data_IF_641913751934
#
_entry.id   IF_641913751934
#
_cell.length_a   1.000
_cell.length_b   1.000
_cell.length_c   1.000
_cell.angle_alpha   90.00
_cell.angle_beta   90.00
_cell.angle_gamma   90.00
#
_symmetry.space_group_name_H-M   'P 1'
#
loop_
_entity.id
_entity.type
_entity.pdbx_description
1 polymer ?
#
# COMPACT_ATOMS: atom_id res chain seq x y z
N UNK A 1 60.22 -9.99 20.56
CA UNK A 1 59.48 -10.04 21.39
C UNK A 1 58.08 -9.38 20.96
N UNK A 2 58.34 -8.73 20.11
CA UNK A 2 57.36 -7.49 19.86
C UNK A 2 56.12 -7.51 18.99
N UNK A 3 56.82 -8.30 18.10
CA UNK A 3 56.17 -8.90 16.75
C UNK A 3 54.84 -9.70 15.94
N UNK A 4 54.91 -10.62 17.82
CA UNK A 4 53.50 -11.73 17.85
C UNK A 4 52.29 -11.07 17.85
N UNK A 5 52.31 -10.16 19.17
CA UNK A 5 50.94 -9.40 19.74
C UNK A 5 50.64 -8.49 18.74
N UNK A 6 51.48 -8.10 17.20
CA UNK A 6 50.43 -7.40 16.40
C UNK A 6 49.02 -8.47 15.65
N UNK A 7 50.08 -9.53 15.71
CA UNK A 7 49.38 -10.75 14.27
C UNK A 7 48.15 -10.94 14.86
N UNK A 8 48.13 -11.77 16.13
CA UNK A 8 46.80 -11.63 17.39
C UNK A 8 45.36 -10.96 17.47
N UNK A 9 46.44 -9.50 17.82
CA UNK A 9 45.35 -8.61 17.70
C UNK A 9 44.27 -8.19 16.58
N UNK A 10 45.25 -8.83 15.17
CA UNK A 10 44.33 -8.71 14.13
C UNK A 10 43.58 -9.28 14.04
N UNK A 11 43.90 -10.66 13.90
CA UNK A 11 43.32 -12.16 14.01
C UNK A 11 41.91 -12.35 14.94
N UNK A 12 42.28 -11.94 16.17
CA UNK A 12 41.20 -11.52 16.70
C UNK A 12 40.05 -10.35 16.09
N UNK A 13 40.20 -9.35 15.79
CA UNK A 13 39.58 -7.98 15.41
C UNK A 13 38.93 -8.71 14.02
N UNK A 14 39.40 -9.45 13.23
CA UNK A 14 39.00 -9.99 12.04
C UNK A 14 38.19 -11.07 12.15
N UNK A 15 38.41 -11.60 13.38
CA UNK A 15 37.09 -13.03 13.89
C UNK A 15 35.79 -11.54 14.38
N UNK A 16 35.87 -10.98 15.41
CA UNK A 16 35.20 -10.47 15.62
C UNK A 16 34.55 -9.69 14.83
N UNK A 17 34.80 -9.16 13.62
CA UNK A 17 34.42 -8.48 12.37
C UNK A 17 33.33 -9.65 11.80
N UNK A 18 34.10 -10.61 11.18
CA UNK A 18 33.12 -11.92 11.03
C UNK A 18 32.26 -12.16 11.79
N UNK A 19 32.36 -12.38 13.05
CA UNK A 19 31.27 -12.82 14.21
C UNK A 19 30.14 -11.76 13.97
N UNK A 20 30.53 -10.63 13.84
CA UNK A 20 29.43 -9.19 13.91
C UNK A 20 28.82 -9.07 12.22
N UNK A 21 29.49 -9.29 11.24
CA UNK A 21 29.32 -9.31 9.52
C UNK A 21 28.49 -10.70 9.51
N UNK A 22 28.70 -11.78 10.35
CA UNK A 22 27.34 -13.37 10.18
C UNK A 22 26.60 -13.55 11.04
N UNK A 23 25.63 -12.50 11.17
CA UNK A 23 24.47 -12.21 11.65
C UNK A 23 23.95 -12.15 10.61
N UNK A 24 23.84 -12.59 9.10
CA UNK A 24 22.44 -12.42 8.58
C UNK A 24 21.51 -12.42 9.67
N UNK A 25 20.57 -11.36 9.30
CA UNK A 25 19.55 -11.67 10.26
C UNK A 25 18.28 -12.63 9.03
N UNK A 26 18.50 -14.07 10.32
CA UNK A 26 17.88 -15.15 9.98
C UNK A 26 16.26 -14.10 9.65
N UNK A 27 16.57 -14.40 8.33
CA UNK A 27 14.77 -14.49 8.21
C UNK A 27 14.08 -14.54 9.06
N UNK A 28 12.96 -14.62 9.95
CA UNK A 28 12.29 -14.89 10.86
C UNK A 28 11.33 -15.72 10.28
N UNK A 29 11.47 -16.62 10.10
CA UNK A 29 10.40 -17.41 9.27
C UNK A 29 8.95 -17.10 10.25
N UNK A 30 8.10 -16.24 9.89
CA UNK A 30 6.99 -16.56 10.75
C UNK A 30 6.21 -17.71 10.73
N UNK A 31 5.94 -17.37 11.71
CA UNK A 31 5.06 -19.05 12.04
C UNK A 31 3.53 -19.22 10.46
N UNK A 32 3.72 -19.78 10.09
CA UNK A 32 2.44 -20.08 9.41
C UNK A 32 1.23 -19.77 10.05
N UNK A 33 -0.01 -19.15 9.10
CA UNK A 33 -1.05 -19.16 9.44
C UNK A 33 -1.84 -20.08 9.37
N UNK A 34 -2.03 -20.71 10.45
CA UNK A 34 -3.21 -21.81 11.16
C UNK A 34 -4.56 -22.30 10.39
N UNK A 35 -5.16 -23.30 10.09
CA UNK A 35 -5.96 -23.38 9.21
C UNK A 35 -7.76 -22.62 9.45
N UNK A 36 -8.22 -22.26 10.71
CA UNK A 36 -9.37 -21.41 10.93
C UNK A 36 -10.01 -22.10 10.30
N UNK A 37 -11.68 -21.74 10.80
CA UNK A 37 -12.08 -20.38 11.05
C UNK A 37 -11.56 -19.92 12.20
N UNK A 38 -11.28 -18.17 12.63
CA UNK A 38 -11.01 -17.98 13.77
C UNK A 38 -12.61 -17.11 14.36
N UNK A 39 -12.82 -16.97 15.48
CA UNK A 39 -13.86 -15.44 15.62
C UNK A 39 -13.15 -14.83 16.91
N UNK A 40 -13.89 -13.56 16.67
CA UNK A 40 -13.29 -12.44 17.48
C UNK A 40 -14.75 -11.67 17.70
N UNK A 41 -14.44 -11.36 19.18
CA UNK A 41 -15.64 -10.10 19.57
C UNK A 41 -15.03 -8.51 18.99
N UNK A 42 -15.81 -7.87 19.21
CA UNK A 42 -15.89 -6.69 18.50
C UNK A 42 -16.24 -5.43 19.43
N UNK A 43 -15.89 -3.71 19.58
CA UNK A 43 -16.40 -3.36 20.17
C UNK A 43 -18.23 -2.67 20.31
N UNK A 44 -18.37 -2.67 18.91
CA UNK A 44 -19.77 -3.55 18.64
C UNK A 44 -20.77 -4.39 19.60
N UNK A 45 -21.75 -3.93 20.50
CA UNK A 45 -22.31 -5.29 21.24
C UNK A 45 -23.36 -6.17 20.44
N UNK A 46 -22.82 -7.41 20.46
CA UNK A 46 -23.40 -8.73 19.96
C UNK A 46 -22.75 -8.48 18.30
N UNK A 47 -21.45 -8.08 18.08
CA UNK A 47 -21.50 -8.09 16.75
C UNK A 47 -19.75 -8.80 16.75
N UNK A 48 -19.73 -10.22 16.16
CA UNK A 48 -18.46 -10.99 16.44
C UNK A 48 -18.49 -11.25 14.83
N UNK A 49 -17.09 -11.30 14.87
CA UNK A 49 -16.69 -11.56 13.23
C UNK A 49 -15.62 -13.15 13.50
N UNK A 50 -16.58 -13.54 12.30
CA UNK A 50 -15.57 -15.23 11.94
C UNK A 50 -14.46 -14.85 10.65
N UNK A 51 -13.44 -15.27 10.67
CA UNK A 51 -12.55 -15.24 9.59
C UNK A 51 -12.18 -16.46 9.26
N UNK A 52 -12.16 -16.52 8.35
CA UNK A 52 -11.65 -18.05 7.24
C UNK A 52 -11.05 -17.80 5.97
N UNK A 53 -10.21 -18.96 5.54
CA UNK A 53 -9.29 -19.05 4.60
C UNK A 53 -10.04 -19.48 3.51
N UNK A 54 -9.78 -17.91 2.27
CA UNK A 54 -10.43 -18.70 0.75
C UNK A 54 -9.15 -18.97 -0.13
N UNK A 55 -7.91 -18.55 0.20
CA UNK A 55 -7.10 -19.43 -0.81
C UNK A 55 -5.42 -19.02 0.19
N UNK A 56 -4.73 -20.12 0.03
CA UNK A 56 -3.69 -20.21 0.20
C UNK A 56 -2.55 -19.96 -0.74
N UNK A 57 -0.91 -19.95 -0.98
CA UNK A 57 -0.34 -20.19 -1.51
C UNK A 57 0.31 -18.79 -2.75
N UNK A 58 0.12 -18.05 -2.54
CA UNK A 58 0.41 -16.36 -2.78
C UNK A 58 2.01 -16.08 -2.54
N UNK A 59 2.50 -15.65 -3.42
CA UNK A 59 3.92 -14.66 -2.96
C UNK A 59 3.65 -13.79 -2.85
N UNK A 60 3.88 -13.17 -1.95
CA UNK A 60 3.55 -11.33 -1.18
C UNK A 60 2.49 -10.76 -2.32
N UNK A 61 1.21 -11.03 -2.15
CA UNK A 61 -0.20 -10.60 -2.93
C UNK A 61 0.09 -9.69 -2.49
N UNK A 62 -0.49 -8.07 -3.41
CA UNK A 62 -0.58 -6.48 -3.27
C UNK A 62 -1.56 -6.08 -3.14
N UNK A 63 -2.54 -6.06 -3.93
CA UNK A 63 -3.58 -5.73 -3.99
C UNK A 63 -5.13 -6.91 -4.69
N UNK A 64 -6.30 -6.53 -4.56
CA UNK A 64 -6.91 -7.77 -4.77
C UNK A 64 -8.78 -6.73 -5.94
N UNK A 65 -9.22 -6.91 -6.83
CA UNK A 65 -10.11 -7.04 -7.37
C UNK A 65 -10.71 -8.16 -7.91
N UNK A 66 -12.16 -7.32 -7.20
CA UNK A 66 -13.28 -8.14 -7.23
C UNK A 66 -14.69 -8.14 -8.58
N UNK A 67 -13.91 -9.38 -9.59
CA UNK A 67 -14.96 -9.77 -11.16
C UNK A 67 -16.38 -9.61 -10.72
N UNK A 68 -16.93 -9.33 -11.81
CA UNK A 68 -18.75 -9.21 -11.74
C UNK A 68 -19.09 -10.43 -11.41
N UNK A 69 -18.71 -11.68 -11.79
CA UNK A 69 -19.03 -13.31 -11.40
C UNK A 69 -18.86 -13.40 -10.29
N UNK A 70 -17.89 -12.46 -9.16
CA UNK A 70 -17.33 -13.24 -7.53
C UNK A 70 -16.17 -13.48 -7.68
N UNK A 71 -15.57 -13.80 -9.08
CA UNK A 71 -13.74 -14.36 -9.19
C UNK A 71 -13.34 -13.34 -8.48
N UNK A 72 -11.47 -13.56 -8.03
CA UNK A 72 -11.10 -12.51 -7.53
C UNK A 72 -9.37 -12.64 -8.28
N UNK A 73 -9.43 -11.43 -8.47
CA UNK A 73 -8.11 -10.98 -9.16
C UNK A 73 -6.97 -10.80 -7.58
N UNK A 74 -6.09 -11.02 -7.97
CA UNK A 74 -4.60 -10.79 -6.94
C UNK A 74 -3.02 -10.19 -7.51
N UNK A 75 -2.63 -9.30 -7.63
CA UNK A 75 -1.36 -8.76 -7.93
C UNK A 75 -0.39 -9.45 -6.79
N UNK A 76 0.44 -10.21 -7.00
CA UNK A 76 1.71 -10.56 -6.56
C UNK A 76 3.07 -9.73 -6.93
N UNK A 77 3.81 -9.27 -6.04
CA UNK A 77 4.71 -8.76 -6.18
C UNK A 77 5.83 -9.03 -6.98
N UNK A 78 6.15 -10.40 -7.28
CA UNK A 78 6.83 -11.02 -8.16
C UNK A 78 6.81 -11.14 -9.59
N UNK A 79 5.51 -10.29 -9.93
CA UNK A 79 5.08 -9.95 -11.49
C UNK A 79 4.05 -11.29 -11.96
N UNK A 80 3.15 -11.47 -10.91
CA UNK A 80 2.62 -12.47 -11.50
C UNK A 80 1.00 -11.32 -10.84
N UNK A 81 -0.04 -12.21 -11.76
CA UNK A 81 -1.67 -11.76 -11.78
C UNK A 81 -2.28 -13.35 -11.43
N UNK A 82 -3.13 -13.21 -10.16
CA UNK A 82 -3.86 -14.88 -9.96
C UNK A 82 -5.13 -14.57 -9.90
N UNK A 83 -5.63 -15.44 -10.14
CA UNK A 83 -7.28 -15.34 -9.93
C UNK A 83 -7.57 -16.88 -9.20
N UNK A 84 -8.62 -15.85 -8.64
CA UNK A 84 -9.23 -17.00 -7.64
C UNK A 84 -10.52 -17.46 -8.00
N UNK A 85 -11.19 -18.29 -8.45
CA UNK A 85 -11.72 -18.86 -9.29
C UNK A 85 -12.81 -19.62 -8.57
N UNK A 86 -14.44 -19.16 -7.98
CA UNK A 86 -15.25 -19.52 -6.65
C UNK A 86 -14.56 -19.74 -5.97
N UNK A 87 -13.28 -18.83 -5.37
CA UNK A 87 -12.55 -18.86 -3.73
C UNK A 87 -11.67 -20.33 -3.81
N UNK A 88 -11.17 -20.78 -5.19
CA UNK A 88 -10.06 -21.96 -5.52
C UNK A 88 -9.40 -21.34 -6.79
N UNK A 89 -7.60 -21.14 -5.89
CA UNK A 89 -6.62 -20.42 -6.44
C UNK A 89 -6.65 -21.24 -7.46
N UNK A 90 -6.58 -20.74 -8.95
CA UNK A 90 -6.03 -21.37 -9.89
C UNK A 90 -4.44 -21.72 -9.90
N UNK A 91 -3.92 -22.86 -10.25
CA UNK A 91 -1.91 -23.24 -10.13
C UNK A 91 -1.69 -22.39 -11.28
N UNK A 92 -2.00 -21.78 -12.32
CA UNK A 92 -1.58 -21.30 -13.58
C UNK A 92 -1.61 -19.66 -13.38
N UNK A 93 -0.79 -18.68 -13.15
CA UNK A 93 -0.85 -16.89 -13.39
C UNK A 93 -1.78 -16.58 -14.46
N UNK A 94 -2.11 -15.48 -14.84
CA UNK A 94 -3.07 -14.84 -15.43
C UNK A 94 -1.73 -14.65 -16.74
N UNK A 95 -1.96 -14.57 -17.95
CA UNK A 95 -1.38 -14.35 -18.87
C UNK A 95 -1.11 -12.95 -19.14
N UNK A 96 -0.50 -12.08 -19.23
CA UNK A 96 -0.24 -11.21 -20.24
C UNK A 96 -0.04 -10.11 -18.99
N UNK A 97 0.54 -10.17 -17.73
CA UNK A 97 1.10 -8.99 -17.02
C UNK A 97 1.71 -8.14 -18.12
N UNK A 98 2.33 -6.61 -17.45
CA UNK A 98 3.36 -6.30 -17.68
C UNK A 98 4.91 -7.09 -17.03
N UNK A 99 6.32 -6.88 -17.49
CA UNK A 99 7.37 -6.93 -16.97
C UNK A 99 7.73 -6.13 -16.25
N UNK A 100 7.71 -6.67 -14.95
CA UNK A 100 8.28 -5.48 -13.94
C UNK A 100 9.41 -5.73 -13.23
N UNK A 101 10.05 -4.80 -12.53
CA UNK A 101 11.20 -5.00 -11.57
C UNK A 101 10.73 -5.51 -10.20
N UNK A 102 10.73 -6.43 -9.83
CA UNK A 102 10.57 -7.08 -8.99
C UNK A 102 12.01 -7.07 -7.57
N UNK A 103 12.30 -6.19 -7.10
CA UNK A 103 13.35 -5.91 -6.51
C UNK A 103 12.37 -4.83 -5.29
N UNK A 104 13.08 -5.38 -3.91
CA UNK A 104 12.77 -4.48 -2.70
C UNK A 104 11.48 -4.20 -2.22
N UNK A 105 10.92 -3.30 -2.24
CA UNK A 105 9.43 -2.99 -2.52
C UNK A 105 8.33 -2.56 -3.55
N UNK A 106 9.20 -2.46 -4.82
CA UNK A 106 8.75 -3.23 -5.82
C UNK A 106 8.22 -4.29 -6.70
N UNK A 107 7.37 -4.07 -8.16
CA UNK A 107 7.03 -5.23 -8.47
C UNK A 107 5.91 -5.03 -9.12
N UNK A 108 4.65 -6.06 -9.39
CA UNK A 108 3.34 -5.46 -9.66
C UNK A 108 2.55 -4.95 -8.22
N UNK A 109 2.02 -4.18 -8.22
CA UNK A 109 1.60 -3.13 -7.29
C UNK A 109 0.07 -3.37 -7.36
N UNK A 110 -0.62 -2.39 -7.33
CA UNK A 110 -2.31 -2.35 -7.09
C UNK A 110 -2.66 -2.71 -9.05
N UNK A 111 -4.25 -3.10 -8.25
CA UNK A 111 -5.05 -3.60 -9.29
C UNK A 111 -6.20 -2.73 -9.61
N UNK A 112 -7.30 -2.20 -10.44
CA UNK A 112 -8.68 -1.62 -10.98
C UNK A 112 -8.86 -1.89 -11.49
N UNK A 113 -10.20 -1.83 -11.35
CA UNK A 113 -11.05 -2.49 -12.81
C UNK A 113 -11.34 -1.08 -13.28
N UNK A 114 -11.63 -0.92 -14.54
CA UNK A 114 -12.49 -0.16 -15.45
C UNK A 114 -13.91 0.34 -14.37
N UNK A 115 -14.19 1.63 -14.65
CA UNK A 115 -15.63 1.74 -13.87
C UNK A 115 -16.82 1.33 -14.92
N UNK A 116 -16.63 1.05 -16.07
CA UNK A 116 -16.83 0.32 -16.98
C UNK A 116 -16.54 -0.94 -17.22
N UNK A 117 -16.01 -1.84 -16.72
CA UNK A 117 -15.35 -2.99 -16.87
C UNK A 117 -16.54 -4.12 -17.75
N UNK A 118 -17.87 -3.51 -16.88
CA UNK A 118 -18.85 -4.40 -17.86
C UNK A 118 -18.88 -4.42 -19.28
N UNK A 119 -18.56 -3.03 -19.85
CA UNK A 119 -18.07 -2.59 -21.12
C UNK A 119 -17.01 -3.09 -22.03
N UNK A 120 -15.75 -2.64 -20.90
CA UNK A 120 -14.91 -2.54 -21.93
C UNK A 120 -13.48 -3.72 -21.44
N UNK A 121 -14.10 -4.41 -20.52
CA UNK A 121 -12.94 -5.33 -19.51
C UNK A 121 -11.75 -5.11 -19.24
N UNK A 122 -11.43 -3.21 -18.98
CA UNK A 122 -10.11 -2.90 -18.76
C UNK A 122 -10.00 -3.41 -17.39
N UNK A 123 -8.51 -3.93 -17.23
CA UNK A 123 -7.75 -3.95 -16.17
C UNK A 123 -6.67 -3.14 -15.73
N UNK A 124 -6.12 -1.84 -15.32
CA UNK A 124 -5.52 -1.02 -15.15
C UNK A 124 -4.67 -1.92 -13.53
N UNK A 125 -3.28 -1.74 -13.76
CA UNK A 125 -2.40 -1.96 -12.65
C UNK A 125 -0.90 -1.21 -12.59
N UNK A 126 -0.44 -1.10 -11.60
CA UNK A 126 0.72 -0.19 -11.13
C UNK A 126 1.87 -1.05 -10.73
N UNK A 127 2.86 -0.79 -11.38
CA UNK A 127 4.08 -1.28 -11.04
C UNK A 127 5.07 -0.76 -11.22
N UNK A 128 6.80 -1.74 -11.19
CA UNK A 128 7.62 -1.09 -10.93
C UNK A 128 8.17 -1.20 -12.20
N UNK A 129 8.84 -0.44 -13.29
CA UNK A 129 9.02 -0.78 -14.36
C UNK A 129 10.34 0.09 -14.42
N UNK A 130 11.44 -1.26 -15.37
CA UNK A 130 12.87 -0.83 -15.27
C UNK A 130 12.59 0.30 -16.75
N UNK A 131 13.41 1.75 -16.98
CA UNK A 131 13.93 2.04 -17.53
C UNK A 131 15.57 2.49 -17.80
N UNK A 132 15.50 3.35 -19.18
CA UNK A 132 17.30 3.34 -19.43
C UNK A 132 17.87 4.38 -17.97
N UNK A 133 16.77 4.93 -17.37
CA UNK A 133 17.44 6.19 -16.42
C UNK A 133 16.87 5.86 -14.87
N UNK A 134 16.73 4.69 -14.64
CA UNK A 134 16.24 4.21 -13.53
C UNK A 134 15.10 3.84 -12.91
N UNK A 135 14.43 3.31 -12.04
CA UNK A 135 13.16 2.28 -11.96
C UNK A 135 11.98 3.46 -12.11
N UNK A 136 10.95 3.34 -12.66
CA UNK A 136 10.23 4.37 -13.01
C UNK A 136 8.33 3.50 -11.94
N UNK A 137 7.80 4.58 -11.13
CA UNK A 137 6.21 3.50 -11.23
C UNK A 137 5.74 3.96 -12.06
N UNK A 138 4.87 3.19 -12.66
CA UNK A 138 3.97 2.95 -14.14
C UNK A 138 2.63 2.47 -13.88
N UNK A 139 1.59 2.65 -14.74
CA UNK A 139 0.24 2.08 -15.14
C UNK A 139 0.36 1.82 -16.07
N UNK A 140 0.09 0.44 -16.17
CA UNK A 140 -0.30 0.18 -17.13
C UNK A 140 -2.07 -0.76 -17.52
N UNK A 141 -2.80 -0.97 -18.13
CA UNK A 141 -3.97 -1.81 -18.74
C UNK A 141 -3.68 -2.68 -19.78
N UNK A 142 -4.44 -3.57 -19.14
CA UNK A 142 -5.31 -4.77 -20.22
C UNK A 142 -6.58 -5.17 -20.42
N UNK A 143 -6.76 -5.68 -21.58
CA UNK A 143 -8.44 -5.75 -21.76
C UNK A 143 -8.58 -7.83 -21.02
N UNK A 144 -9.14 -7.55 -19.92
CA UNK A 144 -9.84 -9.16 -19.44
C UNK A 144 -10.23 -9.78 -20.55
N UNK A 145 -10.06 -10.71 -21.26
CA UNK A 145 -10.76 -12.08 -22.06
C UNK A 145 -11.08 -13.32 -21.24
N UNK A 146 -10.85 -13.30 -19.53
CA UNK A 146 -11.13 -14.40 -19.03
C UNK A 146 -9.80 -15.48 -19.17
N UNK A 147 -9.46 -15.41 -19.50
CA UNK A 147 -8.25 -16.40 -18.94
C UNK A 147 -6.81 -15.73 -18.92
N UNK A 148 -6.84 -14.37 -19.61
CA UNK A 148 -5.41 -13.50 -19.55
C UNK A 148 -6.14 -11.97 -19.91
N UNK A 149 -4.74 -11.46 -19.63
CA UNK A 149 -4.84 -9.85 -20.31
C UNK A 149 -4.36 -9.77 -21.56
N UNK A 150 -5.12 -9.10 -22.57
CA UNK A 150 -4.77 -9.00 -23.82
C UNK A 150 -4.26 -7.74 -23.88
N UNK A 151 -3.75 -7.14 -24.68
CA UNK A 151 -3.31 -5.91 -25.68
C UNK A 151 -2.73 -4.83 -24.19
N UNK A 152 -2.36 -5.80 -23.24
CA UNK A 152 -1.38 -5.27 -22.35
C UNK A 152 -0.62 -3.94 -23.01
N UNK A 153 -0.51 -2.58 -22.33
CA UNK A 153 0.18 -1.44 -22.60
C UNK A 153 0.51 -0.65 -21.36
N UNK A 154 1.36 0.37 -21.38
CA UNK A 154 1.36 1.29 -20.38
C UNK A 154 0.78 2.38 -21.08
N UNK A 155 -0.04 3.08 -19.97
CA UNK A 155 -0.95 4.29 -19.86
C UNK A 155 -0.30 5.51 -19.74
N UNK A 156 0.46 5.47 -18.38
CA UNK A 156 1.57 5.83 -17.89
C UNK A 156 2.66 5.57 -16.95
N UNK A 157 4.05 6.47 -17.17
CA UNK A 157 5.07 5.86 -16.76
C UNK A 157 5.91 7.29 -15.92
N UNK A 158 6.30 7.26 -15.11
CA UNK A 158 6.58 8.54 -14.14
C UNK A 158 7.85 8.49 -14.97
N UNK A 159 8.53 9.63 -14.29
CA UNK A 159 9.93 10.08 -14.05
C UNK A 159 10.59 8.93 -13.13
N UNK A 160 11.84 8.22 -13.73
CA UNK A 160 12.42 6.99 -13.20
C UNK A 160 12.98 8.06 -11.33
N UNK A 161 12.60 7.29 -10.47
CA UNK A 161 13.82 7.84 -8.93
C UNK A 161 15.03 7.84 -8.97
N UNK A 162 15.66 7.59 -9.96
CA UNK A 162 17.14 8.21 -9.73
C UNK A 162 17.96 6.94 -8.84
N UNK A 163 17.05 5.57 -8.37
CA UNK A 163 17.47 5.31 -7.44
C UNK A 163 16.79 3.52 -8.10
N UNK A 164 17.25 3.05 -7.11
CA UNK A 164 16.65 1.28 -6.86
C UNK A 164 15.18 1.16 -6.18
N UNK A 165 14.80 1.89 -5.59
CA UNK A 165 14.06 2.24 -4.96
C UNK A 165 12.55 2.58 -5.10
N UNK A 166 11.83 1.47 -5.83
CA UNK A 166 10.30 2.06 -6.07
C UNK A 166 9.55 1.57 -4.79
N UNK A 167 9.51 2.61 -4.25
CA UNK A 167 8.24 2.10 -2.57
C UNK A 167 6.84 1.72 -3.43
N UNK A 168 5.76 1.68 -2.19
CA UNK A 168 4.73 1.62 -2.61
C UNK A 168 3.67 2.23 -4.07
N UNK A 169 2.86 1.54 -4.37
CA UNK A 169 1.86 2.52 -5.26
C UNK A 169 0.50 2.15 -4.97
N UNK A 170 -0.96 2.85 -4.73
CA UNK A 170 -2.10 2.24 -4.91
C UNK A 170 -2.67 3.14 -6.23
N UNK A 171 -3.86 2.38 -6.37
CA UNK A 171 -4.37 2.78 -7.61
C UNK A 171 -6.28 2.90 -7.41
N UNK A 172 -6.57 3.95 -8.08
CA UNK A 172 -8.09 4.03 -7.68
C UNK A 172 -8.86 4.81 -8.64
N UNK A 173 -9.52 4.75 -9.68
CA UNK A 173 -10.77 5.50 -9.72
C UNK A 173 -11.70 5.95 -8.88
N UNK A 174 -11.32 7.49 -9.28
CA UNK A 174 -12.46 8.51 -8.64
C UNK A 174 -13.72 8.88 -8.85
N UNK A 175 -14.65 8.97 -8.37
CA UNK A 175 -16.22 9.43 -9.21
C UNK A 175 -15.96 10.33 -10.59
N UNK A 176 -14.97 11.17 -10.85
CA UNK A 176 -14.89 11.84 -11.70
C UNK A 176 -14.53 10.67 -13.57
N UNK A 177 -14.46 9.41 -12.78
CA UNK A 177 -13.67 8.27 -13.95
C UNK A 177 -12.89 8.74 -14.17
N UNK A 178 -11.31 9.50 -13.92
CA UNK A 178 -10.10 9.62 -13.86
C UNK A 178 -9.50 8.73 -12.76
N UNK A 179 -8.50 8.48 -13.44
CA UNK A 179 -7.35 7.45 -12.45
C UNK A 179 -6.02 8.23 -11.95
N UNK A 180 -6.64 7.87 -10.39
CA UNK A 180 -5.25 8.31 -9.15
C UNK A 180 -4.43 7.37 -8.94
N UNK A 181 -3.25 7.49 -9.08
CA UNK A 181 -2.24 6.76 -8.42
C UNK A 181 -0.89 7.55 -7.52
N UNK A 182 -0.44 6.80 -6.86
CA UNK A 182 0.49 7.23 -5.80
C UNK A 182 2.14 6.77 -6.54
N UNK A 183 3.21 8.03 -5.89
CA UNK A 183 4.11 7.09 -6.17
C UNK A 183 5.12 8.13 -4.87
N UNK A 184 5.53 6.52 -4.60
CA UNK A 184 6.42 7.14 -3.51
C UNK A 184 7.73 6.79 -3.48
N UNK A 185 8.56 7.03 -2.18
CA UNK A 185 9.78 6.74 -2.18
C UNK A 185 10.77 8.10 -2.31
N UNK A 186 9.83 9.03 -1.60
CA UNK A 186 10.84 10.35 -1.69
C UNK A 186 11.35 10.82 0.01
N UNK A 187 12.07 11.44 0.57
CA UNK A 187 12.15 12.03 1.60
C UNK A 187 13.06 11.39 2.23
N UNK A 188 13.63 10.06 2.64
CA UNK A 188 14.91 9.24 3.02
C UNK A 188 16.11 10.50 3.12
N UNK A 189 16.80 10.31 4.03
CA UNK A 189 18.37 10.68 3.90
C UNK A 189 18.27 12.67 3.19
N UNK A 190 17.69 13.16 3.51
CA UNK A 190 17.41 14.64 3.17
C UNK A 190 16.95 14.78 1.72
N UNK A 191 16.33 13.83 1.04
CA UNK A 191 15.63 13.90 -0.27
C UNK A 191 14.57 14.61 -0.04
N UNK A 192 13.99 15.63 -1.07
CA UNK A 192 13.65 16.73 -0.97
C UNK A 192 12.14 16.62 -2.31
N UNK A 193 12.59 15.80 -2.97
CA UNK A 193 11.94 15.30 -4.12
C UNK A 193 10.46 15.57 -3.68
N UNK A 194 9.71 14.95 -2.88
CA UNK A 194 8.28 15.29 -2.06
C UNK A 194 7.62 16.67 -2.49
N UNK A 195 8.89 17.59 -2.40
CA UNK A 195 8.52 19.31 -2.40
C UNK A 195 8.93 19.54 -3.64
N UNK A 196 9.75 18.83 -4.67
CA UNK A 196 10.10 19.07 -5.82
C UNK A 196 8.93 19.28 -6.74
N UNK A 197 8.34 20.56 -7.44
CA UNK A 197 6.80 20.15 -8.42
C UNK A 197 7.44 19.75 -10.15
N UNK A 198 8.68 19.89 -9.81
CA UNK A 198 9.31 18.98 -10.95
C UNK A 198 9.64 17.22 -10.97
N UNK A 199 9.40 16.97 -9.95
CA UNK A 199 9.42 15.44 -9.37
C UNK A 199 7.87 14.74 -9.33
N UNK A 200 7.83 13.52 -9.96
CA UNK A 200 6.62 12.78 -9.75
C UNK A 200 6.60 12.06 -8.22
N UNK A 201 7.65 11.86 -7.64
CA UNK A 201 8.39 11.37 -6.20
C UNK A 201 7.61 12.24 -5.28
N UNK A 202 7.31 11.47 -4.45
CA UNK A 202 6.17 11.65 -2.93
C UNK A 202 4.97 11.96 -3.21
N UNK A 203 4.49 11.67 -4.49
CA UNK A 203 2.92 12.45 -4.97
C UNK A 203 2.16 11.54 -5.49
N UNK A 204 0.97 12.43 -5.10
CA UNK A 204 -0.85 11.64 -6.07
C UNK A 204 -0.63 12.05 -7.64
N UNK A 205 -0.75 11.50 -8.63
CA UNK A 205 -0.70 12.10 -9.77
C UNK A 205 -2.25 11.56 -10.38
N UNK A 206 -3.04 12.53 -11.34
CA UNK A 206 -4.61 11.82 -11.78
C UNK A 206 -3.95 12.47 -13.31
N UNK A 207 -4.62 11.30 -13.66
CA UNK A 207 -4.54 10.95 -15.42
C UNK A 207 -6.05 10.59 -15.97
N UNK A 208 -6.26 10.33 -16.95
CA UNK A 208 -7.28 10.06 -17.71
C UNK A 208 -7.24 8.43 -17.87
N UNK A 209 -8.19 7.71 -18.03
CA UNK A 209 -8.11 6.57 -18.32
C UNK A 209 -6.76 5.73 -20.02
N UNK A 210 -7.15 7.03 -20.42
CA UNK A 210 -6.01 6.80 -22.03
C UNK A 210 -4.62 7.26 -21.16
N UNK A 211 -4.23 7.91 -20.66
CA UNK A 211 -3.07 8.23 -20.01
C UNK A 211 -2.90 10.02 -20.62
N UNK A 212 -4.20 10.57 -20.64
CA UNK A 212 -3.92 11.79 -21.12
C UNK A 212 -3.70 12.71 -19.50
N UNK A 213 -3.47 14.16 -19.50
CA UNK A 213 -3.59 14.84 -18.15
C UNK A 213 -4.97 15.52 -18.30
N UNK A 214 -5.62 15.64 -17.46
CA UNK A 214 -6.94 16.31 -17.34
C UNK A 214 -6.80 18.04 -17.48
N UNK A 215 -7.40 18.68 -18.30
CA UNK A 215 -7.23 19.77 -18.05
C UNK A 215 -7.60 20.99 -16.99
N UNK A 216 -8.32 20.63 -16.05
CA UNK A 216 -8.60 21.03 -14.71
C UNK A 216 -7.26 20.57 -13.79
N UNK A 217 -6.25 19.35 -13.76
CA UNK A 217 -5.68 19.22 -13.19
C UNK A 217 -4.90 20.56 -12.21
N UNK A 218 -4.60 20.67 -10.99
CA UNK A 218 -4.28 21.98 -10.40
C UNK A 218 -2.94 22.78 -10.34
N UNK A 219 -2.25 22.20 -11.59
CA UNK A 219 -1.04 22.61 -11.95
C UNK A 219 -0.87 22.67 -13.27
N UNK A 220 -1.90 22.23 -14.06
CA UNK A 220 -1.54 22.41 -15.44
C UNK A 220 -1.65 23.75 -15.81
N UNK A 221 -0.38 24.54 -16.77
CA UNK A 221 -0.49 25.58 -17.21
C UNK A 221 0.80 26.09 -16.00
N UNK A 222 0.95 25.29 -14.75
CA UNK A 222 1.63 26.18 -13.80
C UNK A 222 3.49 25.84 -14.38
N UNK A 223 4.50 27.28 -14.54
CA UNK A 223 5.51 26.91 -14.80
C UNK A 223 6.04 26.12 -13.74
N UNK A 224 7.05 24.94 -14.04
CA UNK A 224 7.75 23.82 -13.09
C UNK A 224 7.62 23.04 -12.61
N UNK A 225 5.92 23.14 -12.74
CA UNK A 225 5.29 21.75 -11.71
C UNK A 225 4.83 20.69 -13.46
N UNK A 226 5.15 19.25 -12.58
CA UNK A 226 4.29 18.46 -13.88
C UNK A 226 2.89 18.43 -13.64
N UNK A 227 2.01 19.05 -14.93
CA UNK A 227 0.93 18.91 -15.32
C UNK A 227 -0.45 17.60 -14.29
N UNK A 228 0.32 16.53 -14.52
CA UNK A 228 -0.15 15.31 -13.92
C UNK A 228 -0.07 15.21 -12.31
N UNK A 229 0.47 16.15 -11.37
CA UNK A 229 0.46 16.03 -9.61
C UNK A 229 -1.04 16.80 -9.32
N UNK A 230 -2.09 15.77 -9.14
CA UNK A 230 -2.59 16.05 -8.32
C UNK A 230 -2.62 16.74 -6.66
N UNK A 231 -1.18 16.41 -5.73
CA UNK A 231 -1.46 16.89 -4.29
C UNK A 231 0.00 16.27 -4.43
N UNK A 232 0.75 16.87 -3.45
CA UNK A 232 2.25 16.79 -3.56
C UNK A 232 2.73 16.78 -1.22
N UNK A 233 3.92 15.95 -1.31
CA UNK A 233 4.32 16.46 -0.01
C UNK A 233 4.33 14.91 0.52
N UNK A 234 3.76 13.47 -0.22
CA UNK A 234 3.93 12.50 0.43
C UNK A 234 5.13 11.80 0.53
N UNK A 235 4.88 10.92 1.57
CA UNK A 235 6.31 9.87 2.06
C UNK A 235 6.36 8.43 0.98
N UNK A 236 5.16 7.65 1.14
CA UNK A 236 5.04 6.42 0.52
C UNK A 236 3.27 6.20 0.54
N UNK A 237 2.03 6.65 0.04
CA UNK A 237 0.94 6.47 -0.14
C UNK A 237 0.79 5.05 -0.25
N UNK A 238 -0.01 4.09 0.47
CA UNK A 238 0.07 2.70 0.07
C UNK A 238 -1.58 2.22 0.04
N UNK A 239 -2.27 3.73 0.84
CA UNK A 239 -3.57 3.25 0.88
C UNK A 239 -4.75 4.15 0.27
N UNK A 240 -5.55 3.74 -0.41
CA UNK A 240 -6.73 4.42 -1.50
C UNK A 240 -8.13 4.02 -1.05
N UNK A 241 -8.99 4.73 -0.75
CA UNK A 241 -10.53 4.65 -0.35
C UNK A 241 -11.06 5.93 -1.33
N UNK A 242 -12.20 5.82 -1.55
CA UNK A 242 -13.29 7.03 -1.42
C UNK A 242 -14.47 6.67 -0.32
N UNK A 243 -14.69 8.09 0.36
CA UNK A 243 -15.41 7.83 1.49
C UNK A 243 -17.09 7.75 0.66
N UNK A 244 -17.68 6.53 0.84
CA UNK A 244 -18.86 6.22 0.00
C UNK A 244 -20.07 7.09 0.41
N UNK A 245 -20.43 7.86 1.32
CA UNK A 245 -21.25 8.77 1.46
C UNK A 245 -20.94 10.59 0.45
N UNK A 246 -19.55 11.07 0.90
CA UNK A 246 -19.35 12.16 0.68
C UNK A 246 -18.38 12.27 -0.67
N UNK A 247 -18.22 11.16 -1.23
CA UNK A 247 -16.95 11.10 -2.16
C UNK A 247 -15.56 11.71 -2.44
N UNK A 248 -15.42 11.89 -0.82
CA UNK A 248 -13.95 12.53 -0.34
C UNK A 248 -13.23 11.42 -0.46
N UNK A 249 -11.75 11.48 -1.70
CA UNK A 249 -10.68 10.94 -1.68
C UNK A 249 -9.62 10.58 -0.49
N UNK A 250 -9.72 9.60 0.06
CA UNK A 250 -8.75 9.27 1.85
C UNK A 250 -7.61 8.62 0.47
N UNK A 251 -6.25 8.40 1.35
CA UNK A 251 -5.36 8.53 1.37
C UNK A 251 -4.72 8.01 2.77
N UNK A 252 -3.72 6.90 2.66
CA UNK A 252 -2.76 6.36 3.78
C UNK A 252 -1.25 6.13 3.72
N UNK A 253 -0.87 6.85 3.90
CA UNK A 253 0.49 6.55 4.06
C UNK A 253 1.49 6.52 4.98
N UNK A 254 2.85 5.61 4.98
CA UNK A 254 3.56 5.40 5.74
C UNK A 254 5.03 6.48 6.22
N UNK A 255 4.62 7.16 7.40
CA UNK A 255 5.84 7.52 7.83
C UNK A 255 6.91 6.73 8.23
N UNK A 256 7.76 7.29 9.04
CA UNK A 256 9.35 6.73 9.53
C UNK A 256 9.16 5.54 10.43
N UNK A 257 9.12 5.64 11.36
CA UNK A 257 9.15 5.02 12.89
C UNK A 257 7.89 6.19 13.43
N UNK A 258 6.48 5.92 13.57
CA UNK A 258 6.06 6.55 13.83
C UNK A 258 5.24 7.92 12.89
N UNK A 259 4.15 8.40 12.71
CA UNK A 259 3.78 9.13 11.82
C UNK A 259 3.19 8.58 10.61
N UNK A 260 2.96 7.17 10.35
CA UNK A 260 1.89 6.98 9.46
C UNK A 260 0.21 7.69 9.58
N UNK A 261 0.16 7.86 8.19
CA UNK A 261 -0.68 9.24 7.80
C UNK A 261 -2.26 8.39 7.66
N UNK A 262 -3.47 9.24 7.98
CA UNK A 262 -4.74 9.10 7.11
C UNK A 262 -5.24 10.28 6.59
N UNK A 263 -5.51 10.49 5.51
CA UNK A 263 -5.46 11.71 5.09
C UNK A 263 -6.32 12.24 3.80
N UNK A 264 -7.34 13.36 4.01
CA UNK A 264 -8.57 13.75 2.85
C UNK A 264 -7.38 14.54 1.83
N UNK A 265 -7.79 14.09 0.45
CA UNK A 265 -7.08 14.78 -0.17
C UNK A 265 -7.43 15.50 -1.15
N UNK A 266 -7.05 16.43 -1.48
CA UNK A 266 -7.63 17.67 -1.76
C UNK A 266 -6.45 18.24 -3.40
N UNK A 267 -7.12 18.74 -4.03
CA UNK A 267 -6.19 19.15 -5.50
C UNK A 267 -5.42 20.23 -5.35
N UNK A 268 -4.03 20.29 -5.35
CA UNK A 268 -3.14 21.40 -5.31
C UNK A 268 -2.54 21.44 -4.16
N UNK A 269 -2.83 20.40 -2.99
CA UNK A 269 -2.28 20.91 -1.62
C UNK A 269 -1.26 19.84 -1.33
N UNK A 270 -0.35 20.56 -0.45
CA UNK A 270 0.91 19.69 -0.37
C UNK A 270 0.65 18.99 1.08
N UNK A 271 1.49 17.84 1.25
CA UNK A 271 1.16 17.67 3.09
C UNK A 271 2.38 17.29 4.01
N UNK A 272 3.43 17.90 3.72
CA UNK A 272 4.29 18.34 3.79
C UNK A 272 5.33 17.58 4.31
N UNK A 273 5.77 16.20 3.56
CA UNK A 273 6.72 15.24 3.93
C UNK A 273 7.82 15.92 3.21
N UNK A 274 9.24 16.59 3.34
CA UNK A 274 10.01 15.85 4.66
C UNK A 274 9.97 16.61 5.43
N UNK A 275 9.04 17.70 4.92
CA UNK A 275 9.43 19.48 5.82
C UNK A 275 8.99 19.13 7.49
N UNK A 276 7.50 18.55 7.66
CA UNK A 276 7.08 18.00 8.84
C UNK A 276 6.67 16.82 8.73
N UNK A 277 6.53 16.05 9.94
CA UNK A 277 6.45 14.97 10.01
C UNK A 277 6.13 14.41 11.89
N UNK A 278 5.28 13.76 12.05
CA UNK A 278 4.77 12.91 13.46
C UNK A 278 5.79 11.72 13.52
N UNK A 279 6.94 11.47 12.51
CA UNK A 279 7.31 10.70 13.57
C UNK A 279 9.08 10.72 13.56
N UNK A 280 9.54 9.63 13.96
CA UNK A 280 11.16 9.51 14.16
C UNK A 280 11.72 8.96 12.79
N UNK A 281 13.54 9.49 12.78
CA UNK A 281 13.93 8.24 12.08
C UNK A 281 14.31 6.91 12.82
N UNK A 282 14.79 6.38 12.13
CA UNK A 282 15.04 4.77 12.95
C UNK A 282 15.84 4.92 13.69
N UNK A 283 16.82 5.64 13.84
CA UNK A 283 18.21 5.42 14.73
C UNK A 283 17.36 6.50 16.31
N UNK A 284 15.86 7.17 16.05
CA UNK A 284 15.43 7.37 17.08
C UNK A 284 15.52 9.29 17.29
N UNK A 285 15.65 9.72 16.05
CA UNK A 285 16.00 11.05 16.48
C UNK A 285 14.58 11.65 15.82
N UNK A 286 14.83 12.88 15.72
CA UNK A 286 13.10 13.59 15.15
C UNK A 286 13.49 13.78 13.79
N UNK A 287 12.66 13.41 12.87
CA UNK A 287 12.89 13.49 11.63
C UNK A 287 12.55 15.45 11.24
N UNK A 288 12.13 15.84 11.62
CA UNK A 288 12.04 17.30 11.32
C UNK A 288 11.83 18.09 12.57
N UNK A 289 12.02 19.33 13.45
CA UNK A 289 11.39 20.33 14.32
C UNK A 289 10.57 20.58 14.63
N UNK A 290 9.69 20.20 13.68
CA UNK A 290 8.11 20.72 14.24
C UNK A 290 7.15 19.31 13.63
N UNK A 291 6.16 18.46 14.23
CA UNK A 291 5.12 17.82 13.65
C UNK A 291 4.77 18.20 12.85
N UNK A 292 3.81 19.18 13.07
CA UNK A 292 2.71 20.29 12.06
C UNK A 292 3.58 21.54 11.96
N UNK A 293 3.10 22.09 10.80
CA UNK A 293 2.73 23.73 10.34
C UNK A 293 1.62 24.26 9.47
N UNK A 294 1.17 24.65 9.72
CA UNK A 294 -0.13 25.87 9.47
C UNK A 294 -0.14 25.56 7.82
N UNK A 295 1.11 25.58 7.24
CA UNK A 295 1.60 26.06 6.14
C UNK A 295 1.05 24.51 4.99
N UNK A 296 0.91 23.81 5.45
CA UNK A 296 0.66 22.12 4.65
C UNK A 296 -0.85 21.41 5.37
N UNK A 297 -1.31 20.92 4.45
CA UNK A 297 -2.35 19.96 4.58
C UNK A 297 -2.45 19.20 5.91
N UNK A 298 -2.73 19.21 7.18
CA UNK A 298 -3.06 18.25 8.27
C UNK A 298 -3.60 16.86 8.10
N UNK A 299 -3.06 15.86 8.78
CA UNK A 299 -3.84 14.67 8.36
C UNK A 299 -4.96 14.85 9.01
N UNK A 300 -6.40 13.32 8.57
CA UNK A 300 -7.21 13.21 9.61
C UNK A 300 -6.67 12.36 11.12
N UNK A 301 -6.05 11.48 10.34
CA UNK A 301 -5.18 10.79 11.94
C UNK A 301 -3.81 10.21 11.12
N UNK A 302 -3.34 10.21 12.65
CA UNK A 302 -1.85 9.90 12.53
C UNK A 302 -1.50 8.71 13.40
N UNK A 303 -0.86 8.00 13.28
CA UNK A 303 -0.31 6.68 13.60
C UNK A 303 0.87 6.67 14.32
N UNK A 304 0.88 6.63 16.06
CA UNK A 304 2.27 6.59 16.81
C UNK A 304 1.72 5.81 17.84
N UNK A 305 2.43 4.77 17.95
CA UNK A 305 3.30 4.08 16.94
C UNK A 305 2.97 3.99 15.36
N UNK A 306 3.89 3.85 14.49
CA UNK A 306 3.60 3.56 12.97
C UNK A 306 3.06 1.78 13.26
N UNK A 307 1.78 1.52 11.84
CA UNK A 307 1.63 0.41 11.30
C UNK A 307 2.23 -0.23 10.80
N UNK A 308 3.19 0.26 9.95
CA UNK A 308 3.55 1.00 8.60
C UNK A 308 1.64 0.33 7.30
N UNK A 309 1.22 1.29 7.31
CA UNK A 309 -0.07 1.37 6.45
C UNK A 309 -0.35 1.04 5.42
N UNK A 310 -0.85 0.24 5.05
CA UNK A 310 -1.09 -0.22 3.29
C UNK A 310 -2.42 -0.28 2.96
N UNK A 311 -3.00 -1.37 2.38
CA UNK A 311 -4.52 -1.08 1.97
C UNK A 311 -5.78 -0.31 2.88
N UNK A 312 -6.63 0.05 2.40
CA UNK A 312 -7.67 0.86 3.26
C UNK A 312 -8.85 0.89 2.79
N UNK A 313 -9.92 0.62 3.27
CA UNK A 313 -11.24 0.53 2.53
C UNK A 313 -12.17 1.50 3.33
N UNK A 314 -13.37 2.04 3.19
CA UNK A 314 -14.76 2.36 3.88
C UNK A 314 -15.82 1.18 3.70
N UNK A 315 -16.21 0.87 5.03
CA UNK A 315 -17.18 0.01 5.05
C UNK A 315 -18.95 0.38 4.56
N UNK A 316 -19.15 0.08 3.47
CA UNK A 316 -20.33 0.45 3.06
C UNK A 316 -21.89 -0.50 2.93
N UNK A 317 -20.93 -1.79 3.31
CA UNK A 317 -21.70 -3.07 2.92
C UNK A 317 -22.96 -3.27 3.99
N UNK A 318 -24.15 -4.20 4.00
CA UNK A 318 -25.49 -4.47 4.71
C UNK A 318 -24.84 -5.62 5.95
N UNK A 319 -23.82 -6.58 5.58
CA UNK A 319 -23.23 -7.45 6.47
C UNK A 319 -23.04 -7.08 7.59
N UNK A 320 -22.43 -5.92 8.17
CA UNK A 320 -22.09 -5.03 9.25
C UNK A 320 -22.38 -3.97 9.38
N UNK A 321 -24.19 -3.71 9.81
CA UNK A 321 -24.66 -2.71 9.84
C UNK A 321 -24.20 -1.25 10.63
N UNK A 322 -23.48 -1.92 11.63
CA UNK A 322 -22.73 -1.02 12.56
C UNK A 322 -21.26 -0.50 12.35
N UNK A 323 -20.70 -0.88 11.24
CA UNK A 323 -19.46 -0.07 10.74
C UNK A 323 -19.70 0.31 9.35
N UNK A 324 -21.18 0.49 8.94
CA UNK A 324 -21.49 1.31 7.65
C UNK A 324 -20.58 2.77 8.12
N UNK A 325 -19.79 3.50 6.91
CA UNK A 325 -18.81 4.44 7.14
C UNK A 325 -17.40 4.90 8.00
N UNK A 326 -17.42 3.31 9.24
CA UNK A 326 -16.02 3.26 9.57
C UNK A 326 -15.05 2.46 8.49
N UNK A 327 -13.53 3.85 8.51
CA UNK A 327 -12.24 3.51 7.82
C UNK A 327 -11.90 1.93 8.51
N UNK A 328 -11.29 0.93 7.66
CA UNK A 328 -10.48 -0.06 7.76
C UNK A 328 -9.59 0.05 6.64
N UNK A 329 -8.08 0.10 7.88
CA UNK A 329 -6.48 0.15 7.15
C UNK A 329 -5.85 -1.17 7.77
N UNK A 330 -5.03 -1.77 6.71
CA UNK A 330 -4.25 -2.69 6.91
C UNK A 330 -3.14 -2.29 7.36
N UNK A 331 -2.25 -2.92 8.68
CA UNK A 331 -1.10 -2.84 9.02
C UNK A 331 -0.02 -3.47 8.93
N UNK A 332 1.14 -3.03 8.46
CA UNK A 332 1.77 -4.44 8.07
C UNK A 332 2.70 -5.48 9.29
N UNK A 333 3.64 -4.03 10.21
CA UNK A 333 4.17 -3.74 11.00
C UNK A 333 3.98 -2.66 12.26
N UNK A 334 4.07 -3.04 13.67
CA UNK A 334 3.75 -1.98 14.47
C UNK A 334 4.99 -1.04 15.25
N UNK A 335 5.62 -0.51 14.69
CA UNK A 335 6.19 0.38 15.80
C UNK A 335 7.97 -1.41 15.34
N UNK A 336 7.77 -1.29 14.32
CA UNK A 336 8.76 -2.58 14.07
C UNK A 336 9.10 -3.55 14.84
N UNK A 337 7.77 -3.45 15.79
CA UNK A 337 7.87 -5.11 16.50
C UNK A 337 7.66 -6.40 15.60
N UNK A 338 8.48 -6.84 15.00
CA UNK A 338 7.98 -7.90 14.18
C UNK A 338 6.85 -9.13 14.37
N UNK A 339 6.18 -9.49 13.44
CA UNK A 339 4.83 -10.37 13.74
C UNK A 339 3.91 -9.58 14.43
N UNK A 340 3.64 -7.94 13.96
CA UNK A 340 2.59 -7.24 14.70
C UNK A 340 1.75 -6.62 13.64
N UNK A 341 1.42 -7.38 12.57
CA UNK A 341 0.42 -7.11 12.07
C UNK A 341 -0.80 -7.09 11.60
N UNK A 342 -1.79 -6.51 11.67
CA UNK A 342 -3.02 -5.82 11.95
C UNK A 342 -3.82 -5.43 11.18
N UNK A 343 -5.10 -5.62 11.65
CA UNK A 343 -5.98 -4.27 10.26
C UNK A 343 -7.06 -3.19 11.60
N UNK A 344 -6.70 -2.49 11.56
CA UNK A 344 -7.42 -1.51 12.44
C UNK A 344 -8.74 -0.60 11.53
N UNK A 345 -9.89 -1.40 12.55
CA UNK A 345 -11.05 -0.47 12.41
C UNK A 345 -11.25 1.10 12.67
N UNK A 346 -11.20 1.95 12.43
CA UNK A 346 -11.39 3.54 12.76
C UNK A 346 -12.89 3.65 12.55
N UNK A 347 -13.57 4.35 13.59
CA UNK A 347 -14.10 5.08 13.50
C UNK A 347 -14.42 6.86 13.72
N UNK A 348 -14.96 7.40 12.96
CA UNK A 348 -14.49 8.80 12.44
C UNK A 348 -15.71 9.70 12.83
N UNK A 349 -15.51 10.78 12.82
CA UNK A 349 -16.87 11.96 12.78
C UNK A 349 -15.76 13.23 11.72
N UNK A 350 -17.07 14.14 11.88
CA UNK A 350 -16.35 15.18 11.29
C UNK A 350 -14.97 16.01 11.24
N UNK A 351 -14.56 15.79 13.05
CA UNK A 351 -13.54 16.13 13.77
C UNK A 351 -12.02 15.44 13.42
N UNK A 352 -12.46 14.06 13.34
CA UNK A 352 -11.32 13.20 13.20
C UNK A 352 -11.91 11.78 14.16
N UNK A 353 -10.85 11.02 14.20
CA UNK A 353 -10.75 9.73 14.61
C UNK A 353 -11.40 10.04 16.13
N UNK A 354 -12.85 9.07 16.73
CA UNK A 354 -13.37 8.65 17.96
C UNK A 354 -12.74 7.84 18.88
N UNK A 355 -12.51 7.04 18.04
CA UNK A 355 -11.90 5.47 18.32
C UNK A 355 -11.56 4.56 17.33
N UNK A 356 -10.60 3.95 17.49
CA UNK A 356 -9.72 2.55 16.67
C UNK A 356 -10.22 1.27 17.55
N UNK A 357 -10.24 0.19 16.76
CA UNK A 357 -10.08 -1.03 17.00
C UNK A 357 -8.69 -1.98 16.23
N UNK A 358 -7.75 -2.49 16.69
CA UNK A 358 -7.39 -3.88 16.07
C UNK A 358 -7.61 -4.80 16.22
N UNK A 359 -7.73 -5.40 15.08
CA UNK A 359 -7.77 -7.10 14.45
C UNK A 359 -6.80 -7.82 14.07
N UNK A 360 -6.35 -9.25 14.17
CA UNK A 360 -5.32 -9.92 13.71
C UNK A 360 -3.92 -9.71 14.29
N UNK A 361 -3.71 -9.15 15.40
CA UNK A 361 -2.52 -9.35 15.76
C UNK A 361 -1.63 -10.49 16.16
N UNK A 362 -3.18 -11.31 16.95
CA UNK A 362 -2.24 -13.18 17.24
C UNK A 362 -2.68 -13.84 15.81
N UNK A 363 -2.37 -13.82 14.12
CA UNK A 363 -2.14 -14.16 13.24
C UNK A 363 -0.81 -13.76 13.18
N UNK A 364 -0.11 -13.14 13.60
CA UNK A 364 1.25 -12.46 13.06
C UNK A 364 2.11 -12.55 12.01
N UNK A 365 1.31 -12.05 11.21
CA UNK A 365 0.90 -11.83 9.45
C UNK A 365 1.18 -10.19 9.47
N UNK A 366 2.09 -9.97 8.18
CA UNK A 366 1.60 -8.69 7.73
C UNK A 366 0.71 -8.47 6.95
N UNK A 367 0.06 -7.48 7.28
CA UNK A 367 -1.67 -7.50 6.53
C UNK A 367 -1.06 -6.13 5.52
N UNK A 368 -1.34 -6.84 4.06
CA UNK A 368 -0.99 -6.11 2.91
C UNK A 368 -2.37 -5.11 2.68
N UNK A 369 -3.70 -5.93 2.52
CA UNK A 369 -4.97 -5.12 2.07
C UNK A 369 -5.98 -5.32 2.90
N UNK A 370 -6.86 -4.33 2.75
CA UNK A 370 -8.34 -4.54 3.23
C UNK A 370 -9.22 -4.06 2.20
N UNK A 371 -9.52 -5.10 1.10
CA UNK A 371 -10.91 -4.24 0.67
C UNK A 371 -12.17 -5.01 0.79
N UNK A 372 -13.49 -4.12 0.87
CA UNK A 372 -15.08 -4.89 0.82
C UNK A 372 -15.03 -5.60 -0.44
N UNK A 373 -15.67 -6.30 -0.58
CA UNK A 373 -16.48 -7.13 -1.72
C UNK A 373 -17.37 -6.89 -2.13
N UNK A 374 -18.41 -6.80 -3.42
CA UNK A 374 -19.54 -6.14 -4.05
C UNK A 374 -20.97 -7.01 -3.02
N UNK A 375 -20.46 -8.31 -2.59
CA UNK A 375 -21.76 -8.45 -0.94
C UNK A 375 -21.42 -8.08 0.23
N UNK A 376 -20.63 -7.07 0.17
CA UNK A 376 -20.48 -6.58 1.52
C UNK A 376 -19.71 -7.01 2.42
N UNK A 377 -19.06 -8.26 2.20
CA UNK A 377 -17.98 -9.12 2.83
C UNK A 377 -16.59 -8.29 2.70
N UNK A 378 -15.91 -8.19 4.04
CA UNK A 378 -14.40 -7.76 3.56
C UNK A 378 -13.15 -8.70 3.78
N UNK A 379 -12.66 -8.63 2.83
CA UNK A 379 -11.33 -9.44 2.14
C UNK A 379 -10.03 -9.03 2.97
N UNK A 380 -9.41 -9.80 3.16
CA UNK A 380 -7.89 -9.23 3.80
C UNK A 380 -6.55 -10.25 2.97
N UNK A 381 -5.84 -9.61 2.55
CA UNK A 381 -4.47 -9.85 2.04
C UNK A 381 -3.27 -9.69 3.07
N UNK A 382 -2.36 -11.50 3.47
CA UNK A 382 -0.65 -11.45 3.80
C UNK A 382 -0.19 -10.64 2.79
N UNK A 383 0.92 -10.13 3.08
CA UNK A 383 1.92 -10.18 2.83
C UNK A 383 2.89 -11.11 3.15
N UNK A 384 3.02 -12.13 2.70
CA UNK A 384 4.04 -13.28 2.90
C UNK A 384 4.20 -14.36 1.61
N UNK A 385 4.78 -15.34 1.89
CA UNK A 385 5.31 -16.10 0.84
C UNK A 385 5.51 -17.60 1.86
N UNK A 386 4.44 -18.48 2.14
CA UNK A 386 3.52 -18.31 0.87
C UNK A 386 1.93 -17.19 1.86
N UNK A 387 1.70 -16.19 1.06
CA UNK A 387 0.39 -15.72 1.59
C UNK A 387 -0.96 -16.16 1.24
N UNK A 388 -1.56 -15.70 1.89
CA UNK A 388 -3.26 -15.95 2.24
C UNK A 388 -4.49 -14.71 1.42
N UNK A 389 -5.04 -15.34 1.30
CA UNK A 389 -6.56 -14.17 1.28
C UNK A 389 -7.50 -14.83 2.38
N UNK A 390 -7.77 -14.23 3.26
CA UNK A 390 -8.78 -14.22 4.35
C UNK A 390 -10.10 -13.52 3.80
N UNK A 391 -11.46 -13.90 4.50
CA UNK A 391 -12.16 -13.33 4.17
C UNK A 391 -13.17 -12.99 6.11
N UNK A 392 -13.77 -12.20 6.29
CA UNK A 392 -14.55 -11.86 7.37
C UNK A 392 -15.83 -11.67 6.94
N UNK A 393 -16.87 -12.31 7.93
CA UNK A 393 -18.39 -12.24 7.83
C UNK A 393 -18.66 -12.19 9.41
N UNK A 394 -19.94 -11.86 9.54
CA UNK A 394 -20.71 -12.28 10.88
C UNK A 394 -20.34 -13.48 11.45
N UNK A 395 -20.16 -13.41 12.59
CA UNK A 395 -20.28 -14.87 12.93
C UNK A 395 -21.67 -15.36 14.00
N UNK A 396 -21.72 -16.40 13.77
CA UNK A 396 -23.58 -16.64 14.02
C UNK A 396 -23.53 -16.50 15.43
#
# INVERSE_FOLDING_TARGET
MKFNRIRLAAALAAVLLAAMGGRAQEARTRPPLGDGPWTFDTFEPNTRIRVSIVAKGLSHPYGMAFLPGGDILVTERPGRLRILRQGVLDPKPVAGTPVVRAAELGGLLDLALSPKFSEDHLVYMTYSKQTDKGVATSVARGSWDGPALVDTKDVFVTDPSGGTRVAGSRLIFGRDGDLYFSVGGAGENGDMRAQEPGSDAGKILRVRPDGSVPPDNPFVGKAGYRPEIYSMGHRNPTGFAIHPDTGAFWEGEQGPQGGDEVNIILPGKNYGWPVVSYGRDYDGTFMTKQPWSADFQAPMVFLVPSIANAGMTFYSGDKFPAWKGNLFVSGMVEARIPNSGQVQRIVLNKDGEIRREAFFRDFRQRIRDVSQSPDGYLYVLTDEDPGVVLKIEPAP
#
